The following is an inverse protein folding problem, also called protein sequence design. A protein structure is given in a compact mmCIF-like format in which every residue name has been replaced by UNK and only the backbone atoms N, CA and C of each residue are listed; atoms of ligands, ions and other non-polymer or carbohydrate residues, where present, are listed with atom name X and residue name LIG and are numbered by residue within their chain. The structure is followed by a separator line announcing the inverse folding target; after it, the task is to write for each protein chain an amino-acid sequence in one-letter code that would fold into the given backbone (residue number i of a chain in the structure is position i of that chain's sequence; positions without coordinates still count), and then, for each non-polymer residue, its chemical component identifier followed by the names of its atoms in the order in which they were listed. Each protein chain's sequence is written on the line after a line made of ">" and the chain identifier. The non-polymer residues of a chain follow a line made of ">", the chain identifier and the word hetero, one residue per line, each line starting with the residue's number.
data_IF_709430817935
#
_entry.id   IF_709430817935
#
_cell.length_a   1.000
_cell.length_b   1.000
_cell.length_c   1.000
_cell.angle_alpha   90.00
_cell.angle_beta   90.00
_cell.angle_gamma   90.00
#
_symmetry.space_group_name_H-M   'P 1'
#
loop_
_entity.id
_entity.type
_entity.pdbx_description
1 polymer ?
#
# COMPACT_ATOMS: atom_id res chain seq x y z
N UNK A 1 23.28 -10.26 -5.73
CA UNK A 1 22.72 -9.33 -4.78
C UNK A 1 23.28 -8.17 -4.97
N UNK A 2 22.87 -6.21 -5.37
CA UNK A 2 23.81 -5.37 -4.94
C UNK A 2 22.73 -4.59 -4.00
N UNK A 3 23.56 -4.12 -3.30
CA UNK A 3 22.94 -3.27 -2.02
C UNK A 3 23.79 -2.00 -1.84
N UNK A 4 22.59 -1.25 -1.43
CA UNK A 4 22.63 0.44 -1.38
C UNK A 4 22.20 0.66 -0.37
N UNK A 5 22.98 1.50 0.68
CA UNK A 5 22.39 1.89 1.94
C UNK A 5 22.88 3.58 1.68
N UNK A 6 21.39 4.32 1.78
CA UNK A 6 21.23 5.95 2.00
C UNK A 6 21.31 6.33 3.63
N UNK A 7 21.33 8.01 3.59
CA UNK A 7 20.94 8.65 4.95
C UNK A 7 19.59 7.97 5.06
N UNK A 8 19.26 8.34 6.31
CA UNK A 8 17.53 8.02 6.66
C UNK A 8 17.05 6.62 7.14
N UNK A 9 18.21 5.74 7.24
CA UNK A 9 17.93 4.41 6.91
C UNK A 9 16.93 3.78 5.68
N UNK A 10 17.43 4.20 4.14
CA UNK A 10 16.66 3.73 3.08
C UNK A 10 18.11 3.18 2.56
N UNK A 11 17.21 1.56 2.36
CA UNK A 11 17.69 0.56 1.91
C UNK A 11 17.38 -0.15 0.38
N UNK A 12 18.51 0.37 -0.71
CA UNK A 12 17.97 -0.63 -2.25
C UNK A 12 18.52 -1.83 -2.33
N UNK A 13 17.87 -3.07 -2.81
CA UNK A 13 18.27 -4.13 -3.04
C UNK A 13 18.07 -4.11 -4.43
N UNK A 14 19.25 -4.99 -5.27
CA UNK A 14 18.90 -4.86 -6.68
C UNK A 14 19.35 -6.93 -6.94
N UNK A 15 18.02 -7.17 -6.61
CA UNK A 15 17.91 -8.47 -7.13
C UNK A 15 16.41 -9.08 -6.86
N UNK A 16 16.28 -10.53 -7.03
CA UNK A 16 14.76 -10.70 -7.09
C UNK A 16 14.53 -10.95 -5.61
N UNK A 17 13.11 -10.67 -5.36
CA UNK A 17 12.93 -10.36 -3.88
C UNK A 17 12.70 -11.47 -3.24
N UNK A 18 12.89 -13.17 -3.59
CA UNK A 18 12.92 -14.22 -3.00
C UNK A 18 14.20 -14.42 -2.55
N UNK A 19 15.32 -13.51 -3.53
CA UNK A 19 16.50 -14.14 -2.95
C UNK A 19 17.21 -12.84 -1.91
N UNK A 20 16.39 -11.67 -1.68
CA UNK A 20 16.48 -10.99 -1.03
C UNK A 20 16.03 -11.25 0.78
N UNK A 21 14.46 -11.50 0.19
CA UNK A 21 13.68 -11.49 1.71
C UNK A 21 14.51 -12.85 2.35
N UNK A 22 15.09 -13.66 2.17
CA UNK A 22 15.16 -14.36 3.27
C UNK A 22 16.36 -14.38 4.25
N UNK A 23 16.82 -13.10 3.94
CA UNK A 23 18.45 -12.58 4.64
C UNK A 23 18.08 -11.31 5.23
N UNK A 24 16.96 -11.11 5.22
CA UNK A 24 16.19 -10.06 6.24
C UNK A 24 15.93 -10.30 7.38
N UNK A 25 16.11 -9.71 8.89
CA UNK A 25 15.97 -10.11 10.10
C UNK A 25 14.49 -10.67 10.04
N UNK A 26 14.00 -11.67 10.70
CA UNK A 26 12.56 -11.77 11.05
C UNK A 26 12.20 -10.89 12.15
N UNK A 27 10.78 -10.39 11.78
CA UNK A 27 9.80 -9.74 12.84
C UNK A 27 10.65 -7.92 13.03
N UNK A 28 11.01 -8.15 12.02
CA UNK A 28 11.84 -6.69 11.81
C UNK A 28 11.09 -5.33 10.89
N UNK A 29 10.00 -6.18 9.89
CA UNK A 29 9.03 -5.11 9.61
C UNK A 29 7.83 -4.53 9.98
N UNK A 30 7.47 -3.19 9.62
CA UNK A 30 7.00 -2.76 10.78
C UNK A 30 4.88 -2.48 9.45
N UNK A 31 5.47 -2.48 7.99
CA UNK A 31 4.62 -2.58 7.05
C UNK A 31 5.00 -3.06 5.84
N UNK A 32 4.56 -4.20 5.29
CA UNK A 32 4.98 -4.58 4.02
C UNK A 32 3.66 -3.52 2.87
N UNK A 33 4.46 -2.69 2.23
CA UNK A 33 3.50 -1.92 1.22
C UNK A 33 4.07 -2.10 0.15
N UNK A 34 3.59 -2.86 -1.05
CA UNK A 34 4.45 -3.01 -2.00
C UNK A 34 3.00 -2.98 -3.39
N UNK A 35 3.52 -2.73 -4.82
CA UNK A 35 2.82 -2.91 -5.53
C UNK A 35 3.34 -4.28 -6.79
N UNK A 36 2.81 -5.28 -6.45
CA UNK A 36 3.82 -6.49 -6.99
C UNK A 36 3.47 -6.67 -8.28
N UNK A 37 3.93 -7.51 -9.20
CA UNK A 37 3.45 -7.70 -10.62
C UNK A 37 2.05 -8.47 -10.46
N UNK A 38 1.33 -8.13 -11.57
CA UNK A 38 -0.10 -8.26 -11.39
C UNK A 38 0.08 -9.86 -12.68
N UNK A 39 0.81 -10.16 -13.50
CA UNK A 39 0.79 -11.06 -14.60
C UNK A 39 -0.42 -10.80 -15.75
N UNK A 40 -0.85 -9.50 -16.10
CA UNK A 40 -1.84 -8.76 -16.70
C UNK A 40 -1.59 -7.79 -18.15
N UNK A 41 0.19 -7.57 -18.18
CA UNK A 41 0.44 -7.27 -19.19
C UNK A 41 1.51 -8.02 -20.12
N UNK A 42 2.18 -7.69 -21.31
CA UNK A 42 3.09 -8.16 -22.13
C UNK A 42 4.04 -7.95 -21.78
N UNK A 43 4.92 -6.93 -20.45
CA UNK A 43 6.31 -6.97 -19.78
C UNK A 43 6.72 -8.46 -19.37
N UNK A 44 8.16 -8.15 -19.72
CA UNK A 44 8.55 -9.31 -19.07
C UNK A 44 8.87 -9.21 -17.83
N UNK A 45 9.09 -8.19 -17.42
CA UNK A 45 8.60 -8.25 -16.04
C UNK A 45 7.47 -8.13 -14.93
N UNK A 46 6.32 -8.37 -15.47
CA UNK A 46 4.92 -8.42 -15.26
C UNK A 46 5.04 -10.02 -15.19
N UNK A 47 5.53 -11.08 -14.19
CA UNK A 47 5.66 -11.56 -13.62
C UNK A 47 4.89 -11.97 -12.43
N UNK A 48 4.00 -12.92 -12.18
CA UNK A 48 3.48 -13.01 -10.79
C UNK A 48 4.43 -13.48 -9.91
N UNK A 49 4.88 -12.99 -8.96
CA UNK A 49 5.52 -13.80 -7.90
C UNK A 49 4.19 -14.91 -7.35
N UNK A 50 5.44 -16.20 -6.97
CA UNK A 50 4.62 -17.71 -6.68
C UNK A 50 4.35 -17.09 -5.19
N UNK A 51 2.71 -17.29 -4.93
CA UNK A 51 1.83 -16.93 -3.83
C UNK A 51 2.71 -17.72 -2.78
N UNK A 52 2.59 -18.89 -2.37
CA UNK A 52 3.15 -19.62 -1.36
C UNK A 52 4.68 -19.33 -0.85
N UNK A 53 6.01 -18.91 -1.53
CA UNK A 53 7.08 -18.60 -1.19
C UNK A 53 6.68 -17.26 -1.02
N UNK A 54 6.28 -16.26 -1.64
CA UNK A 54 6.06 -14.58 -1.13
C UNK A 54 5.52 -14.82 0.21
N UNK A 55 4.19 -15.15 0.23
CA UNK A 55 3.64 -15.66 2.22
C UNK A 55 4.11 -15.95 2.91
N UNK A 56 4.93 -16.96 2.33
CA UNK A 56 5.87 -17.56 3.78
C UNK A 56 7.66 -16.54 4.11
N UNK A 57 7.72 -15.86 3.49
CA UNK A 57 8.73 -14.67 3.51
C UNK A 57 8.25 -13.17 4.42
N UNK A 58 6.90 -12.78 3.52
CA UNK A 58 6.39 -11.96 4.43
C UNK A 58 5.56 -12.08 5.82
N UNK A 59 5.53 -12.91 6.10
CA UNK A 59 4.71 -13.57 7.23
C UNK A 59 6.15 -13.71 8.28
N UNK A 60 7.40 -14.23 7.63
CA UNK A 60 9.01 -14.66 8.56
C UNK A 60 9.19 -13.29 8.50
N UNK A 61 8.86 -11.78 8.14
CA UNK A 61 10.01 -10.63 7.87
C UNK A 61 9.33 -9.57 8.85
N UNK A 62 7.65 -9.88 8.78
CA UNK A 62 7.21 -8.70 9.30
C UNK A 62 6.54 -9.05 10.91
N UNK A 63 6.28 -8.44 11.68
CA UNK A 63 6.47 -8.21 13.00
C UNK A 63 4.71 -8.76 12.93
N UNK A 64 4.78 -9.61 13.97
CA UNK A 64 3.10 -10.27 14.23
C UNK A 64 2.01 -9.65 14.00
N UNK A 65 1.78 -8.42 14.64
CA UNK A 65 0.69 -7.43 14.27
C UNK A 65 0.88 -6.26 13.13
N UNK A 66 1.95 -6.21 12.64
CA UNK A 66 2.03 -6.10 11.03
C UNK A 66 1.40 -5.98 9.85
N UNK A 67 1.06 -4.79 9.66
CA UNK A 67 -0.06 -5.40 8.07
C UNK A 67 0.91 -5.12 7.06
N UNK A 68 0.00 -6.14 6.03
CA UNK A 68 0.30 -6.29 4.36
C UNK A 68 -0.97 -5.61 3.57
N UNK A 69 0.12 -4.58 2.85
CA UNK A 69 -0.70 -3.77 2.16
C UNK A 69 -0.37 -3.54 0.70
N UNK A 70 -1.14 -4.80 -0.13
CA UNK A 70 -0.96 -4.78 -2.02
C UNK A 70 -1.88 -4.05 -2.20
N UNK A 71 -1.56 -3.58 -3.64
CA UNK A 71 -2.10 -2.86 -4.69
C UNK A 71 -2.55 -4.48 -5.56
N UNK A 72 -3.38 -3.69 -6.03
CA UNK A 72 -3.79 -4.98 -7.17
C UNK A 72 -4.75 -4.24 -8.06
N UNK A 73 -5.05 -5.42 -9.22
CA UNK A 73 -6.36 -5.02 -10.21
C UNK A 73 -6.96 -6.53 -10.61
N UNK A 74 -8.31 -6.40 -11.10
CA UNK A 74 -8.85 -8.08 -11.39
C UNK A 74 -8.12 -8.64 -12.36
N UNK A 75 -7.46 -9.45 -12.57
CA UNK A 75 -8.42 -10.36 -11.89
C UNK A 75 -7.29 -11.04 -10.57
N UNK A 76 -5.92 -10.56 -10.78
CA UNK A 76 -4.90 -10.50 -9.84
C UNK A 76 -5.00 -10.57 -7.96
N UNK A 77 -6.13 -8.82 -7.92
CA UNK A 77 -6.55 -9.14 -6.62
C UNK A 77 -7.29 -9.98 -6.10
N UNK A 78 -7.79 -11.00 -6.43
CA UNK A 78 -9.13 -12.06 -6.34
C UNK A 78 -8.16 -13.06 -5.72
N UNK A 79 -6.99 -13.41 -7.26
CA UNK A 79 -5.93 -14.59 -7.18
C UNK A 79 -5.31 -14.29 -5.27
N UNK A 80 -5.09 -12.97 -5.60
CA UNK A 80 -3.75 -12.66 -4.05
C UNK A 80 -4.69 -13.13 -2.35
N UNK A 81 -6.11 -12.52 -2.63
CA UNK A 81 -6.61 -12.69 -1.54
C UNK A 81 -7.24 -14.08 -1.32
N UNK A 82 -7.43 -15.10 -2.56
CA UNK A 82 -8.02 -16.31 -2.43
C UNK A 82 -6.45 -17.03 -1.99
N UNK A 83 -5.50 -16.70 -2.34
CA UNK A 83 -3.82 -17.07 -1.70
C UNK A 83 -3.58 -16.78 -0.02
N UNK A 84 -4.16 -15.85 0.44
CA UNK A 84 -4.12 -15.72 2.17
C UNK A 84 -5.55 -15.59 2.69
N UNK A 85 -6.44 -15.85 2.07
CA UNK A 85 -7.78 -15.54 3.34
C UNK A 85 -7.66 -15.19 4.53
N UNK A 86 -7.07 -16.08 5.21
CA UNK A 86 -7.24 -16.32 6.42
C UNK A 86 -7.08 -14.81 6.77
N UNK A 87 -5.41 -13.87 6.19
CA UNK A 87 -4.88 -12.95 6.98
C UNK A 87 -5.61 -11.78 6.04
N UNK A 88 -6.73 -11.70 5.25
CA UNK A 88 -7.35 -10.76 4.70
C UNK A 88 -8.16 -10.46 5.51
N UNK A 89 -8.13 -8.69 5.43
CA UNK A 89 -9.40 -7.88 7.02
C UNK A 89 -10.10 -6.87 5.67
N UNK A 90 -9.53 -6.86 4.81
CA UNK A 90 -10.11 -5.54 3.72
C UNK A 90 -9.29 -4.70 2.92
N UNK A 91 -10.47 -4.01 2.02
CA UNK A 91 -9.76 -3.21 0.40
C UNK A 91 -10.10 -1.46 0.91
N UNK A 92 -9.09 -1.14 0.58
CA UNK A 92 -9.17 0.24 0.10
C UNK A 92 -9.40 0.49 -1.45
N UNK A 93 -10.09 1.10 -2.26
CA UNK A 93 -10.34 1.30 -3.28
C UNK A 93 -9.81 2.72 -3.71
N UNK A 94 -8.43 3.00 -4.40
CA UNK A 94 -7.76 3.94 -4.76
C UNK A 94 -8.54 3.98 -6.11
N UNK A 95 -9.84 5.41 -6.06
CA UNK A 95 -10.06 5.99 -7.58
C UNK A 95 -9.20 7.07 -7.90
N UNK A 96 -8.88 7.11 -9.06
CA UNK A 96 -7.57 7.48 -9.90
C UNK A 96 -8.47 8.81 -10.70
N UNK A 97 -7.74 9.68 -10.99
CA UNK A 97 -8.41 10.77 -11.70
C UNK A 97 -8.01 10.81 -13.32
N UNK A 98 -7.12 9.34 -13.47
CA UNK A 98 -7.41 9.03 -15.14
C UNK A 98 -8.06 7.32 -15.21
N UNK A 99 -9.05 7.50 -16.01
CA UNK A 99 -9.45 6.24 -16.35
C UNK A 99 -8.05 5.36 -17.42
N UNK A 100 -8.45 3.98 -16.92
CA UNK A 100 -7.16 3.37 -18.14
C UNK A 100 -7.91 2.85 -18.92
N UNK A 101 -7.95 1.28 -19.97
CA UNK A 101 -8.16 0.53 -20.71
C UNK A 101 -9.11 1.68 -21.83
N UNK A 102 -8.58 2.57 -22.32
CA UNK A 102 -9.48 3.42 -23.15
C UNK A 102 -9.76 2.64 -24.71
N UNK A 103 -8.70 1.76 -24.75
CA UNK A 103 -8.73 1.09 -26.16
C UNK A 103 -10.49 0.10 -26.02
N UNK A 104 -10.75 -0.37 -24.85
CA UNK A 104 -11.66 -1.34 -24.86
C UNK A 104 -13.37 -0.33 -24.20
N UNK A 105 -13.17 0.99 -24.23
CA UNK A 105 -14.58 1.76 -24.15
C UNK A 105 -15.58 1.35 -24.77
N UNK A 106 -15.62 0.39 -25.47
CA UNK A 106 -16.71 0.18 -26.61
C UNK A 106 -17.51 -1.30 -25.84
N UNK A 107 -16.79 -1.89 -25.29
CA UNK A 107 -16.88 -3.26 -24.88
C UNK A 107 -17.09 -3.40 -23.24
N UNK A 108 -16.41 -2.08 -22.58
CA UNK A 108 -16.51 -2.46 -21.24
C UNK A 108 -16.11 -1.03 -20.84
N UNK A 109 -16.98 -0.71 -19.24
CA UNK A 109 -16.36 0.50 -18.43
C UNK A 109 -15.12 0.67 -18.64
N UNK A 110 -14.30 1.94 -18.53
CA UNK A 110 -13.28 2.35 -18.36
C UNK A 110 -12.69 2.47 -16.30
N UNK A 111 -11.52 1.70 -16.58
CA UNK A 111 -10.89 1.15 -15.16
C UNK A 111 -10.32 2.58 -14.35
N UNK A 112 -11.10 2.83 -14.07
CA UNK A 112 -11.19 4.19 -12.77
C UNK A 112 -10.49 4.10 -11.79
N UNK A 113 -10.09 2.80 -11.10
CA UNK A 113 -10.37 2.36 -10.00
C UNK A 113 -8.79 1.64 -9.94
N UNK A 114 -8.22 0.78 -8.46
CA UNK A 114 -7.10 -0.16 -8.69
C UNK A 114 -7.59 -0.52 -7.05
N UNK A 115 -7.27 -1.89 -6.40
CA UNK A 115 -7.41 -2.16 -5.22
C UNK A 115 -6.43 -2.43 -4.49
N UNK A 116 -6.48 -1.59 -3.35
CA UNK A 116 -5.56 -2.70 -2.38
C UNK A 116 -5.52 -2.93 -0.97
N UNK A 117 -5.40 -4.14 -0.60
CA UNK A 117 -5.63 -5.31 -0.13
C UNK A 117 -5.27 -5.14 1.20
N UNK A 118 -5.76 -5.26 2.47
CA UNK A 118 -5.10 -5.12 3.42
C UNK A 118 -5.41 -6.74 4.04
N UNK A 119 -3.78 -6.61 4.52
CA UNK A 119 -3.61 -8.43 5.19
C UNK A 119 -3.27 -7.91 6.48
N UNK A 120 -3.63 -9.24 7.61
CA UNK A 120 -3.05 -9.28 8.85
C UNK A 120 -3.01 -10.03 9.68
N UNK A 121 -2.21 -10.12 11.12
CA UNK A 121 -2.94 -11.57 12.29
C UNK A 121 -3.35 -11.17 13.06
N UNK A 122 -4.24 -10.91 13.64
CA UNK A 122 -4.35 -9.95 15.03
C UNK A 122 -5.28 -9.01 15.00
N UNK A 123 -5.37 -7.83 15.77
CA UNK A 123 -5.21 -6.23 15.21
C UNK A 123 -4.05 -5.81 14.90
N UNK A 124 -4.51 -5.58 13.65
CA UNK A 124 -2.78 -4.76 13.47
C UNK A 124 -2.96 -3.18 13.15
N UNK A 125 -2.12 -2.57 13.39
CA UNK A 125 -1.65 -1.22 13.35
C UNK A 125 -2.36 0.12 12.43
N UNK A 126 -3.79 0.50 12.72
CA UNK A 126 -4.77 1.35 12.00
C UNK A 126 -4.84 2.71 12.63
N UNK A 127 -3.69 3.94 12.19
CA UNK A 127 -4.13 5.44 12.41
C UNK A 127 -4.64 6.33 11.60
N UNK A 128 -6.39 6.19 11.82
CA UNK A 128 -7.24 7.24 10.67
C UNK A 128 -7.21 8.47 10.80
N UNK A 129 -6.51 8.61 9.29
CA UNK A 129 -6.08 10.08 9.28
C UNK A 129 -7.65 10.69 8.79
N UNK A 130 -8.18 11.39 10.20
CA UNK A 130 -9.31 12.29 9.55
C UNK A 130 -9.51 13.51 8.67
N UNK A 131 -11.07 12.94 8.24
CA UNK A 131 -11.38 14.35 6.94
C UNK A 131 -12.17 15.43 7.89
N UNK A 132 -12.03 16.35 7.40
CA UNK A 132 -12.82 17.79 7.81
C UNK A 132 -14.24 17.06 6.97
N UNK A 133 -14.77 18.07 7.80
CA UNK A 133 -16.53 17.55 7.25
C UNK A 133 -17.49 18.70 8.02
N UNK A 134 -18.74 19.08 8.00
CA UNK A 134 -19.47 19.94 8.77
C UNK A 134 -19.83 19.57 10.27
N UNK A 135 -19.43 19.98 11.40
CA UNK A 135 -20.16 19.33 12.48
C UNK A 135 -21.92 18.65 12.36
N UNK A 136 -22.29 17.98 13.11
CA UNK A 136 -23.49 17.56 13.40
C UNK A 136 -24.05 17.51 14.62
N UNK A 137 -24.96 17.84 15.13
CA UNK A 137 -25.93 17.76 16.50
C UNK A 137 -25.98 16.49 16.88
N UNK A 138 -26.15 15.73 18.51
CA UNK A 138 -26.11 15.29 19.09
C UNK A 138 -27.53 14.14 18.80
N UNK A 139 -27.04 13.87 17.59
CA UNK A 139 -28.25 12.58 17.31
C UNK A 139 -28.19 11.08 18.43
N UNK A 140 -28.95 11.53 19.98
CA UNK A 140 -29.45 10.42 20.37
C UNK A 140 -30.08 9.01 19.27
N UNK A 141 -29.19 8.34 18.55
CA UNK A 141 -29.65 6.92 18.27
C UNK A 141 -30.07 6.21 19.41
N UNK A 142 -31.42 6.25 19.51
CA UNK A 142 -31.87 5.15 19.73
C UNK A 142 -30.93 3.74 19.58
N UNK A 143 -30.78 2.79 19.68
CA UNK A 143 -29.96 1.74 19.30
C UNK A 143 -31.24 0.81 18.74
N UNK A 144 -31.15 0.80 17.09
CA UNK A 144 -31.82 -0.31 16.41
C UNK A 144 -31.33 -1.41 17.19
N UNK A 145 -32.57 -2.65 17.38
CA UNK A 145 -32.02 -4.25 17.78
C UNK A 145 -31.87 -4.33 16.18
N UNK A 146 -31.23 -3.87 15.55
CA UNK A 146 -30.72 -4.42 13.73
C UNK A 146 -29.55 -5.25 14.22
N UNK A 147 -28.39 -6.30 14.75
CA UNK A 147 -27.40 -6.58 14.45
C UNK A 147 -27.25 -7.31 13.68
N UNK A 148 -26.58 -7.32 12.63
CA UNK A 148 -27.31 -8.13 11.84
C UNK A 148 -26.12 -8.87 10.94
N UNK A 149 -25.33 -8.54 11.28
CA UNK A 149 -23.83 -9.15 11.02
C UNK A 149 -22.28 -8.95 12.55
N UNK A 150 -22.92 -8.20 13.70
CA UNK A 150 -22.25 -8.15 14.47
C UNK A 150 -22.90 -7.87 15.83
N UNK A 151 -22.72 -9.47 16.42
CA UNK A 151 -23.49 -9.45 18.11
C UNK A 151 -22.62 -8.74 19.13
N UNK A 152 -22.18 -7.31 18.50
CA UNK A 152 -21.94 -6.28 19.68
C UNK A 152 -23.35 -5.72 20.17
N UNK A 153 -23.24 -5.33 21.55
CA UNK A 153 -24.13 -4.47 22.17
C UNK A 153 -23.98 -3.05 21.48
N UNK A 154 -25.33 -2.53 21.09
CA UNK A 154 -24.79 -1.31 20.54
C UNK A 154 -24.77 -0.23 21.89
N UNK A 155 -24.24 0.40 22.29
CA UNK A 155 -24.21 1.53 23.70
C UNK A 155 -24.94 2.77 22.99
N UNK A 156 -25.53 3.17 23.66
CA UNK A 156 -26.10 4.59 23.55
C UNK A 156 -25.19 5.58 23.52
N UNK A 157 -24.52 5.81 22.17
CA UNK A 157 -23.28 7.12 22.52
C UNK A 157 -23.88 8.27 22.19
N UNK A 158 -23.21 9.17 23.12
CA UNK A 158 -23.55 10.24 22.67
C UNK A 158 -22.55 11.23 21.76
N UNK A 159 -22.21 10.84 20.56
CA UNK A 159 -21.23 11.45 19.84
C UNK A 159 -21.22 12.58 19.64
N UNK A 160 -20.61 14.17 20.05
CA UNK A 160 -21.17 15.14 19.79
C UNK A 160 -19.93 15.16 18.66
N UNK A 161 -19.92 15.35 17.46
CA UNK A 161 -19.52 15.24 16.02
C UNK A 161 -18.86 17.07 15.82
N UNK A 162 -17.38 17.09 16.02
CA UNK A 162 -16.74 17.99 15.75
C UNK A 162 -16.65 19.19 14.43
N UNK A 163 -16.45 18.23 13.54
CA UNK A 163 -16.97 18.11 12.31
C UNK A 163 -15.26 17.17 11.46
N UNK A 164 -15.26 16.36 12.41
CA UNK A 164 -14.24 15.46 11.94
C UNK A 164 -14.79 14.15 11.25
N UNK A 165 -14.59 13.52 10.14
CA UNK A 165 -15.07 11.66 9.72
C UNK A 165 -14.10 11.26 9.31
N UNK A 166 -14.40 9.96 9.71
CA UNK A 166 -13.59 8.71 9.48
C UNK A 166 -13.30 8.50 7.95
N UNK A 167 -12.08 8.35 7.74
CA UNK A 167 -11.87 7.93 6.05
C UNK A 167 -12.58 7.05 5.45
N UNK A 168 -13.01 7.05 4.49
CA UNK A 168 -13.85 5.86 3.84
C UNK A 168 -13.10 4.82 2.68
N UNK A 169 -13.49 3.65 2.48
CA UNK A 169 -13.29 2.48 1.81
C UNK A 169 -12.73 2.94 0.45
N UNK A 170 -13.39 4.00 -0.21
CA UNK A 170 -12.84 4.68 -1.55
C UNK A 170 -12.13 5.94 -1.04
N UNK A 171 -10.98 6.02 -1.38
CA UNK A 171 -10.17 6.93 -1.71
C UNK A 171 -9.45 7.78 -2.31
N UNK A 172 -9.36 8.94 -2.97
CA UNK A 172 -9.26 9.53 -4.20
C UNK A 172 -7.55 10.24 -4.30
N UNK A 173 -6.69 9.75 -5.20
CA UNK A 173 -5.78 10.25 -5.06
C UNK A 173 -5.77 10.50 -6.73
N UNK A 174 -4.89 11.77 -7.21
CA UNK A 174 -4.15 11.82 -8.41
C UNK A 174 -3.40 10.62 -8.95
N UNK A 175 -3.27 10.61 -10.34
CA UNK A 175 -2.45 9.33 -10.65
C UNK A 175 -0.94 10.10 -10.54
N UNK A 176 0.03 9.64 -10.36
CA UNK A 176 1.36 10.08 -10.94
C UNK A 176 2.27 11.29 -11.57
N UNK A 177 1.75 11.23 -12.62
CA UNK A 177 1.72 12.49 -13.64
C UNK A 177 1.50 13.34 -13.50
N UNK A 178 0.79 13.62 -12.55
CA UNK A 178 0.16 14.76 -11.72
C UNK A 178 1.17 15.51 -10.49
N UNK A 179 1.71 14.63 -10.20
CA UNK A 179 3.39 14.84 -9.14
C UNK A 179 4.23 15.27 -10.12
N UNK A 180 4.78 15.16 -11.75
CA UNK A 180 5.59 15.25 -12.38
C UNK A 180 5.88 14.32 -13.63
N UNK A 181 7.01 14.17 -13.90
CA UNK A 181 7.67 13.33 -14.92
C UNK A 181 7.48 11.89 -13.92
N UNK A 182 6.98 10.94 -14.99
CA UNK A 182 7.27 9.64 -14.60
C UNK A 182 7.96 8.54 -15.09
N UNK A 183 8.70 7.93 -14.52
CA UNK A 183 9.80 7.60 -14.93
C UNK A 183 9.21 5.78 -14.72
N UNK A 184 8.03 5.18 -14.68
CA UNK A 184 7.48 4.12 -14.91
C UNK A 184 6.03 4.16 -15.14
N UNK A 185 5.74 3.35 -16.47
CA UNK A 185 4.17 3.22 -16.68
C UNK A 185 3.10 3.13 -15.56
N UNK A 186 3.57 2.30 -14.39
CA UNK A 186 2.52 1.89 -13.85
C UNK A 186 3.05 2.68 -12.16
N UNK A 187 3.90 3.85 -12.25
CA UNK A 187 4.33 4.75 -11.24
C UNK A 187 3.44 4.66 -10.25
N UNK A 188 3.23 4.51 -8.73
CA UNK A 188 1.92 4.78 -7.98
C UNK A 188 2.62 6.93 -7.41
N UNK A 189 1.06 7.30 -7.22
CA UNK A 189 1.57 8.43 -6.38
C UNK A 189 2.08 8.65 -5.33
N UNK A 190 3.07 9.33 -4.85
CA UNK A 190 3.87 9.62 -3.79
C UNK A 190 2.61 10.03 -2.41
N UNK A 191 1.43 10.92 -2.70
CA UNK A 191 0.73 10.93 -2.15
C UNK A 191 0.06 9.90 -1.38
N UNK A 192 -0.21 9.16 -2.27
CA UNK A 192 -0.58 8.10 -1.72
C UNK A 192 -0.68 6.73 -0.82
N UNK A 193 1.09 6.76 -1.20
CA UNK A 193 1.55 6.06 -0.64
C UNK A 193 1.42 6.74 0.66
N UNK A 194 2.10 7.79 0.89
CA UNK A 194 2.62 8.80 2.11
C UNK A 194 1.20 7.95 3.08
N UNK A 195 0.10 8.30 2.36
CA UNK A 195 -1.44 8.33 3.11
C UNK A 195 -1.53 6.80 3.89
N UNK A 196 -1.33 6.13 3.06
CA UNK A 196 -0.90 4.34 3.48
C UNK A 196 0.17 4.23 4.72
N UNK A 197 1.11 4.79 4.38
CA UNK A 197 2.38 4.78 5.45
C UNK A 197 1.76 5.38 6.90
N UNK A 198 1.34 6.23 6.51
CA UNK A 198 0.60 7.26 7.93
C UNK A 198 -0.58 6.72 8.34
N UNK A 199 -1.08 5.66 7.59
CA UNK A 199 -2.63 4.89 8.69
C UNK A 199 -1.75 3.71 8.50
N UNK A 200 -0.60 3.25 8.89
CA UNK A 200 -0.52 1.77 9.39
C UNK A 200 1.13 1.96 10.35
N UNK A 201 1.77 3.09 10.33
CA UNK A 201 3.04 3.62 10.87
C UNK A 201 3.16 4.62 11.81
N UNK A 202 3.98 4.23 12.82
CA UNK A 202 4.55 5.60 13.23
C UNK A 202 6.14 6.23 12.35
N UNK A 203 6.27 7.14 12.85
CA UNK A 203 7.44 7.81 12.65
C UNK A 203 9.22 6.50 13.03
N UNK A 204 10.12 6.32 12.23
CA UNK A 204 10.73 5.22 12.51
C UNK A 204 10.60 4.00 12.35
N UNK A 205 9.59 3.65 11.95
CA UNK A 205 8.98 2.71 11.62
C UNK A 205 9.85 1.84 10.18
N UNK A 206 10.00 0.69 10.22
CA UNK A 206 10.46 -0.27 8.95
C UNK A 206 9.26 -0.39 7.90
N UNK A 207 9.41 0.27 6.60
CA UNK A 207 8.84 0.01 5.68
C UNK A 207 8.68 -1.29 4.54
N UNK A 208 8.79 -2.12 4.05
CA UNK A 208 9.29 -3.11 2.81
C UNK A 208 8.46 -3.07 2.33
N UNK A 209 9.04 -2.73 0.84
CA UNK A 209 8.35 -2.87 -0.78
C UNK A 209 9.38 -3.88 -1.64
N UNK A 210 8.89 -5.06 -1.77
CA UNK A 210 9.55 -5.63 -2.41
C UNK A 210 9.36 -6.02 -3.92
N UNK A 211 9.01 -4.88 -4.59
CA UNK A 211 8.97 -5.01 -5.89
C UNK A 211 8.49 -3.70 -6.61
N UNK A 212 10.04 -2.90 -6.00
CA UNK A 212 9.81 -1.15 -5.72
C UNK A 212 9.62 -0.63 -6.95
N UNK A 213 9.72 -1.01 -8.71
CA UNK A 213 9.96 -0.23 -9.80
C UNK A 213 10.87 1.33 -9.30
N UNK A 214 10.13 1.41 -9.43
CA UNK A 214 10.09 3.30 -9.52
C UNK A 214 10.93 3.93 -7.94
N UNK A 215 10.52 3.19 -6.91
CA UNK A 215 11.07 3.28 -5.85
C UNK A 215 10.13 4.86 -5.19
N UNK A 216 8.98 4.66 -5.82
CA UNK A 216 7.66 5.88 -5.25
C UNK A 216 8.07 5.37 -3.82
N UNK A 217 8.01 4.37 -3.31
CA UNK A 217 7.94 4.17 -1.70
C UNK A 217 8.71 4.54 -0.74
N UNK A 218 10.20 4.77 -1.64
CA UNK A 218 11.21 4.70 -0.89
C UNK A 218 11.15 6.25 -0.55
N UNK A 219 10.58 7.04 -1.65
CA UNK A 219 10.39 8.36 -1.03
C UNK A 219 9.56 8.75 -0.67
N UNK A 220 8.07 8.34 -0.24
CA UNK A 220 7.50 8.57 0.22
C UNK A 220 7.32 8.39 1.77
N UNK A 221 8.74 6.97 2.09
CA UNK A 221 9.18 6.83 3.71
C UNK A 221 9.83 8.22 3.88
N UNK A 222 10.89 8.45 2.83
CA UNK A 222 11.74 9.60 3.07
C UNK A 222 10.54 10.90 3.66
N UNK A 223 10.04 11.25 2.88
CA UNK A 223 8.95 12.08 2.85
C UNK A 223 8.08 11.77 4.86
N UNK A 224 8.50 10.67 5.06
CA UNK A 224 7.20 10.40 6.40
C UNK A 224 8.41 10.20 7.27
N UNK A 225 9.50 10.36 7.21
CA UNK A 225 10.41 9.72 8.56
C UNK A 225 10.13 8.58 8.80
N UNK A 226 10.45 7.25 7.73
CA UNK A 226 10.23 6.02 7.66
C UNK A 226 11.79 5.52 7.62
N UNK A 227 11.58 4.26 7.88
CA UNK A 227 12.87 3.64 7.20
C UNK A 227 12.21 2.38 6.27
N UNK A 228 13.40 2.78 5.13
CA UNK A 228 12.33 1.73 3.88
C UNK A 228 13.85 0.19 3.47
N UNK A 229 13.03 -0.66 2.96
CA UNK A 229 13.89 -1.03 2.13
C UNK A 229 12.86 -1.36 1.44
N UNK A 230 13.85 -1.50 0.06
CA UNK A 230 12.83 -1.88 -1.13
C UNK A 230 13.89 -2.59 -2.40
N UNK A 231 13.16 -3.45 -2.58
CA UNK A 231 14.12 -4.42 -3.67
C UNK A 231 13.04 -4.73 -5.54
N UNK A 232 14.23 -4.47 -6.17
CA UNK A 232 14.00 -4.54 -7.11
C UNK A 232 15.35 -5.27 -8.48
N UNK A 233 14.18 -6.00 -9.04
CA UNK A 233 15.05 -6.72 -9.97
C UNK A 233 15.48 -6.52 -11.35
N UNK A 234 14.66 -5.79 -12.13
CA UNK A 234 14.80 -5.19 -13.37
C UNK A 234 15.85 -3.89 -13.06
N UNK A 235 17.10 -4.44 -13.85
CA UNK A 235 18.53 -3.23 -13.70
C UNK A 235 17.72 -1.79 -14.38
N UNK A 236 17.34 -1.18 -14.95
CA UNK A 236 16.47 -0.20 -15.97
C UNK A 236 15.68 0.11 -14.13
N UNK A 237 14.79 -0.03 -14.03
CA UNK A 237 13.99 0.55 -12.95
C UNK A 237 14.69 0.98 -11.64
N UNK A 238 15.97 -0.23 -11.16
CA UNK A 238 16.44 0.05 -10.27
C UNK A 238 17.41 1.03 -10.59
N UNK A 239 17.61 1.08 -11.47
CA UNK A 239 18.75 2.44 -11.75
C UNK A 239 18.26 3.95 -12.09
N UNK A 240 17.24 3.84 -12.60
CA UNK A 240 16.41 5.04 -12.61
C UNK A 240 15.50 5.29 -11.15
N UNK A 241 15.72 4.49 -10.42
CA UNK A 241 14.57 4.87 -8.86
C UNK A 241 15.77 5.10 -7.80
N UNK A 242 17.14 4.59 -8.17
CA UNK A 242 18.23 4.84 -7.26
C UNK A 242 18.18 6.27 -7.40
N UNK A 243 18.52 6.82 -8.88
CA UNK A 243 18.75 8.10 -9.20
C UNK A 243 17.85 9.05 -8.25
N UNK A 244 16.65 8.76 -8.66
CA UNK A 244 15.15 9.53 -7.75
C UNK A 244 15.07 9.51 -6.41
N UNK A 245 15.66 8.58 -5.88
CA UNK A 245 16.30 8.15 -4.10
C UNK A 245 17.33 9.49 -3.91
N UNK A 246 18.13 9.45 -4.94
CA UNK A 246 19.11 10.53 -4.55
C UNK A 246 19.25 11.68 -4.58
N UNK A 247 18.32 11.93 -5.78
CA UNK A 247 17.99 13.52 -5.98
C UNK A 247 16.83 13.97 -4.36
N UNK A 248 15.95 12.95 -4.13
CA UNK A 248 14.88 13.55 -3.36
C UNK A 248 15.78 13.90 -1.76
N UNK A 249 16.74 12.87 -1.45
CA UNK A 249 17.71 12.97 -0.57
C UNK A 249 18.73 14.24 -0.28
N UNK A 250 18.58 14.83 -1.89
CA UNK A 250 19.42 16.09 -1.98
C UNK A 250 18.44 17.29 -1.59
N UNK A 251 17.39 17.38 -1.66
CA UNK A 251 15.92 18.67 -1.36
C UNK A 251 15.60 18.04 -0.02
N UNK A 252 15.56 17.50 0.79
CA UNK A 252 14.89 16.80 2.12
C UNK A 252 16.67 16.86 3.44
#
# INVERSE_FOLDING_TARGET
>A
MEKIVFAKDITLYKADCLEVMPFLPESSIDLVLCDPPFGITASQWDKIIPFPEMWKEIRRVRKENAPTVLFGSEPFSSLLRCGNLEEFKYDWVWEKSKASNFLLAKKQPLKAHELISVFGKGRTPYYPIMEEGEPYGNRTKRGSNWTGINNVPNPTFRNENKGTRYPRSVIYFKTAESEGKTIHVNQKPIALLQYLIRTYTKEGDTVLDFASGSMSTAIACIYTHRKCICIEKDETHFSQGEKRVRNCLLYT
#
